data_IF_183623553639
#
_entry.id   IF_183623553639
#
_cell.length_a   1.000
_cell.length_b   1.000
_cell.length_c   1.000
_cell.angle_alpha   90.00
_cell.angle_beta   90.00
_cell.angle_gamma   90.00
#
_symmetry.space_group_name_H-M   'P 1'
#
loop_
_entity.id
_entity.type
_entity.pdbx_description
1 polymer ?
#
# COMPACT_ATOMS: atom_id res chain seq x y z
N UNK A 1 -18.10 -7.34 0.71
CA UNK A 1 -17.18 -7.16 2.04
C UNK A 1 -15.92 -8.40 0.90
N UNK A 2 -14.37 -8.01 1.24
CA UNK A 2 -13.42 -8.53 0.57
C UNK A 2 -12.65 -9.90 1.65
N UNK A 3 -12.90 -11.08 1.34
CA UNK A 3 -12.45 -12.43 1.95
C UNK A 3 -10.79 -13.03 1.56
N UNK A 4 -10.08 -12.60 2.20
CA UNK A 4 -8.58 -13.24 1.58
C UNK A 4 -8.55 -14.75 2.68
N UNK A 5 -8.27 -15.79 2.12
CA UNK A 5 -8.28 -17.12 2.76
C UNK A 5 -7.20 -18.38 2.12
N UNK A 6 -7.23 -19.06 3.42
CA UNK A 6 -6.00 -19.91 3.13
C UNK A 6 -4.49 -19.92 3.06
N UNK A 7 -4.59 -18.33 3.28
CA UNK A 7 -2.88 -18.05 3.42
C UNK A 7 -2.32 -18.17 4.35
N UNK A 8 -0.92 -18.08 5.13
CA UNK A 8 0.15 -17.72 5.95
C UNK A 8 -0.13 -16.64 6.50
N UNK A 9 -1.00 -16.27 7.42
CA UNK A 9 -1.31 -14.97 7.79
C UNK A 9 0.05 -14.41 8.84
N UNK A 10 0.85 -13.39 8.22
CA UNK A 10 1.52 -13.06 9.84
C UNK A 10 1.12 -11.87 10.68
N UNK A 11 0.44 -11.55 11.43
CA UNK A 11 -0.22 -10.12 11.96
C UNK A 11 0.64 -9.11 12.78
N UNK A 12 1.90 -10.03 12.77
CA UNK A 12 3.39 -9.21 13.01
C UNK A 12 2.87 -9.09 14.84
N UNK A 13 1.95 -7.82 15.10
CA UNK A 13 1.58 -7.47 16.35
C UNK A 13 0.84 -8.52 17.37
N UNK A 14 0.29 -9.84 16.10
CA UNK A 14 -0.42 -10.92 17.02
C UNK A 14 0.26 -12.37 16.89
N UNK A 15 -0.77 -13.02 16.92
CA UNK A 15 -0.68 -14.79 16.44
C UNK A 15 -0.30 -15.02 14.86
N UNK A 16 0.18 -16.26 14.30
CA UNK A 16 0.38 -16.17 13.09
C UNK A 16 -0.20 -17.03 13.11
N UNK A 17 -0.98 -17.12 11.75
CA UNK A 17 -2.06 -18.08 11.50
C UNK A 17 -1.68 -19.40 10.09
N UNK A 18 -1.06 -20.34 10.18
CA UNK A 18 -0.34 -20.83 9.33
C UNK A 18 -1.54 -21.01 7.97
N UNK A 19 -2.50 -21.01 8.60
CA UNK A 19 -3.83 -21.07 6.84
C UNK A 19 -5.48 -20.70 7.62
N UNK A 20 -4.64 -19.63 7.30
CA UNK A 20 -5.92 -18.10 8.07
C UNK A 20 -6.58 -17.53 6.75
N UNK A 21 -7.53 -16.45 7.61
CA UNK A 21 -8.28 -16.31 6.11
C UNK A 21 -8.75 -14.76 7.71
N UNK A 22 -8.57 -13.67 6.18
CA UNK A 22 -8.83 -12.13 6.95
C UNK A 22 -10.21 -11.47 5.98
N UNK A 23 -11.31 -11.22 6.60
CA UNK A 23 -12.12 -10.40 6.36
C UNK A 23 -12.20 -8.76 6.44
N UNK A 24 -12.17 -8.00 5.63
CA UNK A 24 -12.03 -6.87 5.24
C UNK A 24 -13.60 -6.28 4.34
N UNK A 25 -14.23 -5.20 5.19
CA UNK A 25 -15.02 -4.58 4.93
C UNK A 25 -14.64 -2.68 4.62
N UNK A 26 -15.21 -2.48 3.58
CA UNK A 26 -14.90 -1.67 3.15
C UNK A 26 -13.13 -1.19 3.28
N UNK A 27 -12.76 -0.05 4.00
CA UNK A 27 -11.26 -0.01 4.43
C UNK A 27 -10.44 -0.88 5.32
N UNK A 28 -11.56 -1.60 6.30
CA UNK A 28 -10.93 -2.09 7.27
C UNK A 28 -10.77 -3.44 7.30
N UNK A 29 -10.32 -3.98 8.11
CA UNK A 29 -10.31 -5.39 8.44
C UNK A 29 -10.90 -5.31 9.98
N UNK A 30 -12.42 -6.42 9.73
CA UNK A 30 -13.32 -6.71 10.39
C UNK A 30 -13.08 -7.80 11.22
N UNK A 31 -12.44 -8.99 10.93
CA UNK A 31 -11.73 -10.15 11.25
C UNK A 31 -11.20 -11.17 10.56
N UNK A 32 -10.11 -11.34 11.81
CA UNK A 32 -8.42 -12.21 11.47
C UNK A 32 -9.20 -13.72 12.23
N UNK A 33 -8.75 -14.55 11.59
CA UNK A 33 -8.87 -16.18 12.18
C UNK A 33 -8.44 -16.91 11.04
N UNK A 34 -8.33 -18.39 11.63
CA UNK A 34 -8.27 -19.60 11.39
C UNK A 34 -9.57 -19.75 9.93
N UNK A 35 -10.83 -19.81 10.49
CA UNK A 35 -12.26 -19.70 9.67
C UNK A 35 -12.95 -18.84 9.74
N UNK A 36 -13.48 -18.13 8.74
CA UNK A 36 -14.24 -17.46 9.14
C UNK A 36 -15.41 -17.83 7.89
N UNK A 37 -16.59 -18.05 8.81
CA UNK A 37 -18.02 -18.18 8.75
C UNK A 37 -18.93 -16.69 7.83
N UNK A 38 -18.82 -16.74 6.69
CA UNK A 38 -19.92 -15.93 5.70
C UNK A 38 -20.92 -16.07 4.80
N UNK A 39 -21.72 -15.24 4.81
CA UNK A 39 -23.07 -16.10 3.73
C UNK A 39 -22.42 -15.54 2.86
N UNK A 40 -22.60 -16.03 1.77
CA UNK A 40 -22.43 -16.21 -0.12
C UNK A 40 -22.41 -14.87 -0.23
N UNK A 41 -23.69 -14.17 -0.06
CA UNK A 41 -24.67 -13.31 -0.40
C UNK A 41 -23.38 -11.88 0.28
N UNK A 42 -23.03 -12.05 1.18
CA UNK A 42 -22.23 -10.89 2.27
C UNK A 42 -20.78 -10.29 1.04
N UNK A 43 -20.18 -11.16 0.84
CA UNK A 43 -18.85 -11.47 0.09
C UNK A 43 -18.83 -11.30 -1.21
N UNK A 44 -18.68 -9.77 -1.67
CA UNK A 44 -18.08 -9.59 -3.14
C UNK A 44 -16.99 -9.50 -3.83
N UNK A 45 -16.07 -10.14 -3.06
CA UNK A 45 -14.95 -10.69 -3.61
C UNK A 45 -13.96 -11.62 -2.70
N UNK A 46 -13.46 -12.82 -2.72
CA UNK A 46 -12.99 -13.80 -2.71
C UNK A 46 -11.45 -13.72 -3.11
N UNK A 47 -10.45 -14.09 -2.29
CA UNK A 47 -9.05 -14.00 -2.62
C UNK A 47 -8.51 -15.76 -1.81
N UNK A 48 -8.27 -16.46 -2.92
CA UNK A 48 -7.32 -18.05 -2.28
C UNK A 48 -5.93 -17.74 -2.53
N UNK A 49 -5.59 -17.66 -1.21
CA UNK A 49 -4.31 -17.10 -0.90
C UNK A 49 -3.02 -18.34 -0.61
N UNK A 50 -4.10 -19.46 -0.84
CA UNK A 50 -3.14 -20.67 -0.75
C UNK A 50 -1.75 -20.79 -1.05
N UNK A 51 -0.61 -21.14 -0.36
CA UNK A 51 0.64 -21.63 -0.62
C UNK A 51 1.51 -20.01 -0.47
N UNK A 52 0.97 -19.19 -0.45
CA UNK A 52 1.15 -17.48 0.09
C UNK A 52 1.23 -17.07 1.24
N UNK A 53 2.26 -15.97 1.62
CA UNK A 53 2.07 -15.44 2.91
C UNK A 53 0.89 -13.88 2.69
N UNK A 54 0.81 -13.62 3.96
CA UNK A 54 -0.24 -12.86 3.88
C UNK A 54 0.69 -11.73 4.88
N UNK A 55 1.10 -10.41 5.05
CA UNK A 55 1.61 -10.02 5.46
C UNK A 55 1.02 -8.56 5.95
N UNK A 56 0.84 -7.71 6.43
CA UNK A 56 0.43 -6.41 6.81
C UNK A 56 1.03 -5.18 5.65
N UNK A 57 0.95 -4.26 5.23
CA UNK A 57 1.55 -3.82 4.35
C UNK A 57 3.00 -2.96 4.51
N UNK A 58 4.15 -2.94 3.94
CA UNK A 58 5.22 -2.33 4.30
C UNK A 58 5.10 -0.98 4.87
N UNK A 59 5.66 -0.46 5.81
CA UNK A 59 5.90 1.22 5.87
C UNK A 59 7.25 1.50 5.93
N UNK A 60 7.59 2.18 4.60
CA UNK A 60 8.62 3.22 4.89
C UNK A 60 8.40 4.49 5.46
N UNK A 61 9.38 4.56 6.15
CA UNK A 61 9.68 5.31 7.24
C UNK A 61 9.88 7.02 6.60
N UNK A 62 11.06 6.74 5.87
CA UNK A 62 11.88 7.72 5.50
C UNK A 62 12.40 7.13 3.30
N UNK A 63 11.58 8.06 3.00
CA UNK A 63 12.35 8.25 1.49
C UNK A 63 11.88 9.48 0.71
N UNK A 64 12.31 9.27 -0.49
CA UNK A 64 12.41 10.93 -1.26
C UNK A 64 11.93 10.25 -2.67
N UNK A 65 10.72 9.29 -2.77
CA UNK A 65 9.77 8.70 -3.60
C UNK A 65 8.77 9.91 -4.19
N UNK A 66 8.98 9.94 -5.64
CA UNK A 66 8.24 11.05 -6.44
C UNK A 66 8.82 12.86 -6.32
N UNK A 67 10.33 12.61 -5.19
CA UNK A 67 11.11 13.93 -4.98
C UNK A 67 12.25 13.90 -5.60
N UNK A 68 12.94 12.82 -5.79
CA UNK A 68 13.64 12.00 -6.83
C UNK A 68 12.75 11.43 -7.77
N UNK A 69 12.65 11.98 -8.97
CA UNK A 69 12.27 11.29 -9.95
C UNK A 69 12.93 10.15 -10.40
N UNK A 70 12.54 8.88 -10.82
CA UNK A 70 12.87 7.67 -11.09
C UNK A 70 13.32 8.02 -12.47
N UNK A 71 14.66 8.13 -13.04
CA UNK A 71 15.01 8.01 -14.56
C UNK A 71 15.15 9.12 -15.27
N UNK A 72 14.85 10.51 -14.63
CA UNK A 72 14.58 11.61 -14.92
C UNK A 72 16.17 12.31 -14.79
N UNK A 73 17.19 11.75 -13.36
CA UNK A 73 18.27 12.96 -13.71
C UNK A 73 18.29 13.97 -12.57
N UNK A 74 19.19 14.91 -13.43
CA UNK A 74 19.11 16.09 -12.45
C UNK A 74 17.74 16.76 -12.58
N UNK A 75 17.13 17.44 -13.73
CA UNK A 75 15.48 17.83 -13.46
C UNK A 75 14.50 17.43 -12.93
N UNK A 76 14.58 16.17 -12.32
CA UNK A 76 13.84 15.79 -11.38
C UNK A 76 14.59 15.17 -9.98
N UNK A 77 15.07 15.88 -9.38
CA UNK A 77 15.85 16.17 -7.84
C UNK A 77 16.00 17.10 -7.06
N UNK A 78 14.23 17.34 -6.74
CA UNK A 78 14.41 17.85 -5.94
C UNK A 78 14.20 17.99 -4.28
N UNK A 79 14.95 17.26 -4.19
CA UNK A 79 15.43 16.49 -2.72
C UNK A 79 16.37 17.43 -2.09
N UNK A 80 16.74 18.61 -2.87
CA UNK A 80 17.29 19.22 -1.39
C UNK A 80 17.73 20.77 -2.17
N UNK A 81 16.73 21.49 -1.50
CA UNK A 81 17.17 23.50 -1.73
C UNK A 81 18.87 23.66 -1.37
N UNK A 82 19.68 23.94 -2.36
CA UNK A 82 21.12 24.11 -1.97
C UNK A 82 21.66 26.00 -2.02
N UNK A 83 20.42 26.44 -2.22
CA UNK A 83 20.80 28.01 -2.03
C UNK A 83 21.12 28.81 -1.05
N UNK A 84 20.46 28.48 0.43
CA UNK A 84 20.10 28.42 1.58
C UNK A 84 20.36 27.34 2.40
N UNK A 85 21.22 27.67 3.91
CA UNK A 85 21.27 26.24 4.82
C UNK A 85 20.16 26.16 5.77
N UNK A 86 18.88 27.15 5.97
CA UNK A 86 17.87 27.09 6.42
C UNK A 86 16.55 27.52 6.06
N UNK A 87 15.74 26.53 5.11
CA UNK A 87 14.75 26.68 4.55
C UNK A 87 13.52 25.73 5.06
N UNK A 88 13.31 26.01 6.63
CA UNK A 88 12.40 25.61 7.30
C UNK A 88 11.27 25.47 6.92
N UNK A 89 10.35 26.37 6.12
CA UNK A 89 9.43 26.72 5.44
C UNK A 89 9.15 26.48 3.83
N UNK A 90 10.03 25.20 3.66
CA UNK A 90 9.56 24.31 2.51
C UNK A 90 9.07 23.41 3.18
N UNK A 91 8.19 22.71 2.18
CA UNK A 91 7.41 21.54 2.25
C UNK A 91 7.72 20.21 1.36
N UNK A 92 8.53 19.05 1.45
CA UNK A 92 8.11 18.17 0.67
C UNK A 92 7.32 17.44 -0.02
N UNK A 93 5.77 17.70 0.46
CA UNK A 93 4.90 17.70 -0.44
C UNK A 93 4.49 18.24 -1.55
N UNK A 94 5.12 19.80 -1.57
CA UNK A 94 5.17 20.83 -2.88
C UNK A 94 5.90 20.06 -3.80
N UNK A 95 6.88 18.95 -3.69
CA UNK A 95 8.08 18.52 -4.74
C UNK A 95 7.56 17.01 -4.70
N UNK A 96 6.63 16.30 -4.47
CA UNK A 96 6.15 15.11 -4.72
C UNK A 96 5.56 14.98 -6.25
N UNK A 97 5.95 14.39 -6.90
CA UNK A 97 5.17 14.13 -8.58
C UNK A 97 4.68 12.71 -7.78
N UNK A 98 3.17 12.71 -8.32
CA UNK A 98 2.34 11.39 -8.06
C UNK A 98 2.59 10.90 -9.41
N UNK A 99 2.73 11.44 -10.33
CA UNK A 99 2.92 10.68 -12.20
C UNK A 99 4.45 10.09 -12.14
N UNK A 100 5.36 10.18 -10.95
CA UNK A 100 6.88 9.48 -11.20
C UNK A 100 6.75 8.12 -11.50
N UNK A 101 7.70 7.46 -12.37
CA UNK A 101 7.29 6.09 -13.15
C UNK A 101 7.37 5.06 -12.05
N UNK A 102 8.10 5.41 -10.93
CA UNK A 102 7.92 4.23 -9.59
C UNK A 102 6.45 4.22 -9.21
N UNK A 103 5.73 5.24 -9.34
CA UNK A 103 4.25 5.08 -8.84
C UNK A 103 3.47 4.31 -9.66
N UNK A 104 3.73 4.13 -10.51
CA UNK A 104 3.10 2.90 -11.82
C UNK A 104 3.14 0.91 -10.68
N UNK A 105 2.94 1.34 -10.22
CA UNK A 105 2.36 -0.03 -9.20
C UNK A 105 1.18 -0.83 -9.82
N UNK A 106 0.77 -1.71 -8.74
CA UNK A 106 -0.66 -2.34 -9.36
C UNK A 106 -2.28 -1.65 -9.00
N UNK A 107 -1.47 -0.75 -7.77
CA UNK A 107 -2.62 0.36 -7.26
C UNK A 107 -1.80 1.57 -6.62
N UNK A 108 -2.05 2.73 -7.12
CA UNK A 108 -1.36 3.90 -5.87
C UNK A 108 -2.43 4.26 -5.36
N UNK A 109 -2.72 4.60 -3.88
CA UNK A 109 -3.28 5.21 -3.31
C UNK A 109 -3.15 6.48 -2.44
N UNK A 110 -3.41 7.26 -2.47
CA UNK A 110 -3.40 8.62 -1.97
C UNK A 110 -4.77 9.37 -1.15
N UNK A 111 -4.22 9.36 0.43
CA UNK A 111 -5.68 9.82 1.08
C UNK A 111 -6.14 9.03 1.48
N UNK A 112 -6.00 7.31 1.09
CA UNK A 112 -6.74 6.33 0.70
C UNK A 112 -8.01 6.12 -0.30
N UNK A 113 -7.37 7.07 -1.54
CA UNK A 113 -8.05 6.79 -2.43
C UNK A 113 -7.21 6.12 -3.71
N UNK A 114 -7.97 5.48 -4.32
CA UNK A 114 -6.98 4.95 -5.54
C UNK A 114 -6.95 6.11 -6.53
N UNK A 115 -5.96 6.42 -6.93
CA UNK A 115 -5.57 7.54 -8.00
C UNK A 115 -4.45 6.20 -9.20
N UNK A 116 -4.39 5.63 -9.00
CA UNK A 116 -3.94 5.31 -10.42
C UNK A 116 -3.96 3.43 -10.07
N UNK A 117 -4.42 2.98 -11.40
CA UNK A 117 -4.13 1.52 -11.54
C UNK A 117 -3.72 0.53 -12.87
N UNK A 118 -3.08 -0.32 -12.51
CA UNK A 118 -2.25 -0.97 -13.73
C UNK A 118 -3.29 -1.41 -14.93
N UNK A 119 -4.29 -2.00 -14.46
CA UNK A 119 -5.26 -2.12 -15.33
C UNK A 119 -6.15 -1.68 -16.21
N UNK A 120 -6.33 0.02 -16.07
CA UNK A 120 -7.09 1.49 -16.51
C UNK A 120 -6.32 1.45 -17.68
N UNK A 121 -4.91 1.25 -17.98
CA UNK A 121 -4.31 1.68 -19.03
C UNK A 121 -3.73 0.28 -20.40
#
# INVERSE_FOLDING_TARGET
MLLIKNGKVVTMAGPTYEKGCILIDNKKIIKVGHKINTDENDVSEVIDASNCWVLPGLIESHCHVGIIEERKGFEGDDCNEKNEPITPYLKAIDAINPMDIFTRTMYTIINGEIVYRAKDM
#
